data_IF_396316410009
#
_entry.id   IF_396316410009
#
_cell.length_a   1.000
_cell.length_b   1.000
_cell.length_c   1.000
_cell.angle_alpha   90.00
_cell.angle_beta   90.00
_cell.angle_gamma   90.00
#
_symmetry.space_group_name_H-M   'P 1'
#
loop_
_entity.id
_entity.type
_entity.pdbx_description
1 polymer ?
#
# COMPACT_ATOMS: atom_id res chain seq x y z
N UNK A 1 -3.92 1.10 3.38
CA UNK A 1 -3.08 1.75 3.69
C UNK A 1 -2.17 1.43 2.19
N UNK A 2 -1.75 2.11 1.59
CA UNK A 2 -1.19 2.38 0.40
C UNK A 2 -1.88 0.96 -0.78
N UNK A 3 -2.86 0.77 -1.21
CA UNK A 3 -3.69 -0.48 -1.63
C UNK A 3 -2.62 -0.20 -3.13
N UNK A 4 -2.46 -1.83 -3.37
CA UNK A 4 -2.07 -2.29 -4.76
C UNK A 4 -3.44 -2.25 -5.56
N UNK A 5 -3.11 -2.31 -6.87
CA UNK A 5 -4.10 -2.56 -7.86
C UNK A 5 -3.86 -1.86 -9.32
N UNK A 6 -4.74 -1.68 -10.05
CA UNK A 6 -4.57 -1.04 -11.66
C UNK A 6 -5.54 0.16 -11.59
N UNK A 7 -4.81 1.44 -11.43
CA UNK A 7 -5.59 2.39 -11.44
C UNK A 7 -5.62 3.51 -12.74
N UNK A 8 -6.55 4.31 -12.94
CA UNK A 8 -6.65 5.09 -13.66
C UNK A 8 -5.77 6.34 -13.55
N UNK A 9 -5.43 6.87 -12.48
CA UNK A 9 -4.62 7.47 -11.85
C UNK A 9 -3.25 7.33 -11.75
N UNK A 10 -3.32 6.05 -11.94
CA UNK A 10 -1.25 4.98 -12.21
C UNK A 10 -0.16 6.45 -12.82
N UNK A 11 0.51 6.99 -11.93
CA UNK A 11 1.53 8.00 -12.60
C UNK A 11 2.80 7.50 -12.16
N UNK A 12 2.89 6.81 -11.24
CA UNK A 12 4.61 5.90 -10.88
C UNK A 12 4.77 5.54 -12.05
N UNK A 13 6.30 5.30 -12.04
CA UNK A 13 6.58 3.93 -13.38
C UNK A 13 6.46 2.49 -13.04
N UNK A 14 5.99 2.18 -11.63
CA UNK A 14 5.81 1.10 -11.42
C UNK A 14 4.50 0.53 -11.58
N UNK A 15 3.59 1.85 -11.33
CA UNK A 15 2.22 1.23 -12.04
C UNK A 15 2.15 1.71 -13.51
N UNK A 16 2.71 2.53 -14.35
CA UNK A 16 2.56 2.65 -15.77
C UNK A 16 3.48 1.27 -16.39
N UNK A 17 4.39 0.94 -15.89
CA UNK A 17 5.14 -0.63 -16.82
C UNK A 17 5.41 -1.32 -15.47
N UNK A 18 4.57 -2.34 -14.80
CA UNK A 18 5.41 -3.14 -14.29
C UNK A 18 6.37 -3.69 -13.94
N UNK A 19 7.07 -4.03 -14.90
CA UNK A 19 8.51 -4.24 -15.16
C UNK A 19 9.14 -3.90 -14.30
N UNK A 20 8.83 -2.55 -13.82
CA UNK A 20 9.77 -1.79 -12.97
C UNK A 20 9.78 -2.65 -11.19
N UNK A 21 9.07 -3.12 -11.06
CA UNK A 21 8.75 -4.00 -9.68
C UNK A 21 9.77 -4.47 -9.82
N UNK A 22 10.89 -5.50 -10.67
CA UNK A 22 11.67 -6.46 -10.76
C UNK A 22 12.96 -5.43 -9.88
N UNK A 23 12.96 -4.06 -9.56
CA UNK A 23 13.73 -3.32 -9.52
C UNK A 23 13.72 -2.87 -7.87
N UNK A 24 12.79 -3.69 -6.95
CA UNK A 24 12.05 -3.22 -5.71
C UNK A 24 12.94 -4.99 -5.02
N UNK A 25 13.47 -5.56 -5.72
CA UNK A 25 13.50 -6.75 -5.97
C UNK A 25 14.93 -6.95 -4.78
N UNK A 26 15.12 -7.34 -3.65
CA UNK A 26 16.60 -7.68 -2.93
C UNK A 26 17.07 -9.24 -3.46
N UNK A 27 17.60 -8.78 -3.99
CA UNK A 27 18.96 -10.30 -4.32
C UNK A 27 20.12 -10.14 -4.29
N UNK A 28 20.64 -8.92 -4.02
CA UNK A 28 21.97 -8.92 -3.38
C UNK A 28 22.09 -7.76 -2.85
N UNK A 29 23.25 -7.63 -1.97
CA UNK A 29 23.88 -6.69 -1.13
C UNK A 29 23.80 -4.89 -1.72
N UNK A 30 22.93 -4.38 -0.90
CA UNK A 30 22.99 -2.97 -1.08
C UNK A 30 21.67 -2.62 -1.77
N UNK A 31 20.62 -3.70 -2.14
CA UNK A 31 19.12 -3.76 -2.85
C UNK A 31 18.41 -3.65 -1.62
N UNK A 32 18.47 -3.76 -0.49
CA UNK A 32 17.76 -3.22 0.57
C UNK A 32 17.26 -1.58 0.42
N UNK A 33 18.96 -1.18 0.82
CA UNK A 33 19.03 -0.03 0.78
C UNK A 33 18.39 0.80 -0.57
N UNK A 34 18.24 0.24 -1.22
CA UNK A 34 17.68 0.80 -2.47
C UNK A 34 16.46 0.59 -2.23
N UNK A 35 15.56 -0.05 -2.00
CA UNK A 35 13.95 -0.57 -1.56
C UNK A 35 13.38 0.64 -0.58
N UNK A 36 14.54 1.09 0.59
CA UNK A 36 14.08 1.94 1.69
C UNK A 36 13.81 2.82 1.10
N UNK A 37 14.98 3.30 0.39
CA UNK A 37 14.90 4.82 -0.33
C UNK A 37 13.52 5.00 -1.33
N UNK A 38 13.37 4.14 -2.45
CA UNK A 38 12.12 3.97 -2.89
C UNK A 38 10.27 3.88 -2.39
N UNK A 39 10.72 3.09 -1.24
CA UNK A 39 9.56 2.97 -0.19
C UNK A 39 9.37 4.30 0.49
N UNK A 40 10.26 4.53 1.36
CA UNK A 40 9.96 5.37 2.55
C UNK A 40 10.35 6.97 2.15
N UNK A 41 9.80 7.96 2.36
CA UNK A 41 10.15 9.46 2.68
C UNK A 41 10.73 9.79 3.86
N UNK A 42 10.73 9.49 4.87
CA UNK A 42 11.67 9.52 6.11
C UNK A 42 11.72 8.02 6.91
N UNK A 43 12.77 7.42 6.38
CA UNK A 43 12.97 6.15 7.28
C UNK A 43 13.31 6.67 8.56
N UNK A 44 12.60 5.19 9.36
CA UNK A 44 13.29 5.46 10.88
C UNK A 44 14.60 5.25 11.26
N UNK A 45 15.19 5.54 12.12
CA UNK A 45 16.72 5.03 12.40
C UNK A 45 16.47 3.53 12.21
N UNK A 46 16.97 2.98 11.66
CA UNK A 46 17.30 1.19 12.02
C UNK A 46 18.91 0.95 12.04
N UNK A 47 19.13 -0.07 13.19
CA UNK A 47 20.74 -0.45 13.52
C UNK A 47 20.82 -1.10 12.09
N UNK A 48 22.33 -0.53 12.17
CA UNK A 48 23.26 -1.46 11.16
C UNK A 48 23.08 -3.00 11.05
N UNK A 49 22.94 -3.48 11.70
CA UNK A 49 22.56 -5.38 12.33
C UNK A 49 21.11 -5.31 12.16
N UNK A 50 20.06 -4.53 12.03
CA UNK A 50 18.84 -5.02 11.91
C UNK A 50 19.05 -5.41 10.42
N UNK A 51 19.21 -4.13 9.57
CA UNK A 51 19.66 -4.12 8.01
C UNK A 51 20.09 -4.41 7.55
N UNK A 52 21.69 -5.58 7.93
CA UNK A 52 21.88 -6.40 7.67
C UNK A 52 21.44 -7.89 7.39
N UNK A 53 20.81 -8.61 8.46
CA UNK A 53 20.00 -8.86 8.72
C UNK A 53 19.00 -9.35 7.66
N UNK A 54 18.32 -8.29 8.01
CA UNK A 54 16.88 -8.66 6.99
C UNK A 54 17.18 -8.13 5.87
N UNK A 55 18.17 -7.55 5.50
CA UNK A 55 18.79 -7.50 3.50
C UNK A 55 19.16 -9.08 3.12
N UNK A 56 19.78 -10.10 4.34
CA UNK A 56 20.16 -10.90 4.01
C UNK A 56 19.22 -12.32 4.21
N UNK A 57 17.84 -11.55 4.80
CA UNK A 57 16.80 -12.76 5.14
C UNK A 57 15.61 -12.57 3.61
N UNK A 58 15.89 -11.34 2.99
CA UNK A 58 15.12 -10.78 2.13
C UNK A 58 16.22 -11.35 0.70
N UNK A 59 17.86 -11.60 0.57
CA UNK A 59 18.40 -12.30 -0.55
C UNK A 59 18.24 -13.45 -0.73
N UNK A 60 17.82 -14.56 0.22
CA UNK A 60 17.58 -15.89 0.77
C UNK A 60 16.39 -16.22 0.31
N UNK A 61 15.09 -15.07 0.16
CA UNK A 61 13.93 -15.58 -0.13
C UNK A 61 13.21 -14.39 -1.54
N UNK A 62 14.68 -14.34 -2.47
CA UNK A 62 14.53 -13.77 -3.87
C UNK A 62 13.75 -14.81 -4.52
N UNK A 63 14.06 -15.69 -4.99
CA UNK A 63 13.51 -16.55 -5.95
C UNK A 63 11.74 -16.68 -5.86
N UNK A 64 11.42 -16.70 -4.64
CA UNK A 64 9.70 -16.74 -3.87
C UNK A 64 9.59 -15.26 -4.60
N UNK A 65 9.78 -13.89 -4.13
CA UNK A 65 9.39 -12.91 -4.48
C UNK A 65 9.56 -12.32 -5.71
N UNK A 66 10.06 -12.95 -6.58
CA UNK A 66 10.64 -12.98 -7.89
C UNK A 66 9.46 -13.56 -8.97
N UNK A 67 9.29 -14.80 -7.88
CA UNK A 67 7.69 -15.23 -8.57
C UNK A 67 6.80 -14.76 -8.23
N UNK A 68 6.36 -14.08 -7.28
CA UNK A 68 5.24 -12.96 -7.10
C UNK A 68 5.25 -11.52 -7.78
N UNK A 69 6.30 -11.33 -7.92
CA UNK A 69 6.54 -10.38 -9.21
C UNK A 69 5.86 -10.44 -10.10
N UNK A 70 6.92 -11.66 -10.87
CA UNK A 70 6.28 -12.15 -11.94
C UNK A 70 4.53 -11.98 -12.58
N UNK A 71 4.10 -13.13 -11.33
CA UNK A 71 2.83 -12.87 -11.15
C UNK A 71 1.93 -11.47 -11.11
N UNK A 72 2.66 -10.72 -10.53
CA UNK A 72 1.94 -9.36 -10.61
C UNK A 72 1.86 -8.37 -11.75
N UNK A 73 3.22 -8.81 -12.74
CA UNK A 73 3.41 -8.02 -13.91
C UNK A 73 2.29 -8.88 -14.71
N UNK A 74 2.08 -10.31 -14.57
CA UNK A 74 0.83 -10.81 -15.94
C UNK A 74 -0.10 -10.42 -15.20
N UNK A 75 -0.54 -10.20 -14.19
CA UNK A 75 -2.18 -9.74 -13.63
C UNK A 75 -2.50 -8.42 -14.73
N UNK A 76 -1.42 -7.44 -14.40
CA UNK A 76 -1.60 -6.26 -15.25
C UNK A 76 -2.16 -6.25 -16.73
N UNK A 77 -1.27 -7.88 -17.19
CA UNK A 77 -1.88 -7.85 -19.33
C UNK A 77 -3.11 -8.76 -18.80
N UNK A 78 -3.57 -9.03 -17.60
CA UNK A 78 -5.05 -9.47 -17.96
C UNK A 78 -6.22 -8.47 -17.42
N UNK A 79 -5.83 -7.67 -16.37
CA UNK A 79 -6.78 -6.66 -15.72
C UNK A 79 -6.71 -5.55 -16.42
N UNK A 80 -7.41 -4.39 -16.49
CA UNK A 80 -7.48 -3.40 -16.96
C UNK A 80 -8.46 -2.22 -15.92
N UNK A 81 -7.72 -1.03 -15.76
CA UNK A 81 -8.58 -0.04 -14.61
C UNK A 81 -9.74 -0.19 -14.21
N UNK A 82 -10.75 -0.60 -15.64
CA UNK A 82 -11.95 -0.81 -15.26
C UNK A 82 -12.49 -2.05 -15.53
N UNK A 83 -11.95 -2.79 -15.60
CA UNK A 83 -12.14 -4.84 -14.25
C UNK A 83 -11.99 -4.47 -13.26
N UNK A 84 -10.81 -3.71 -13.04
CA UNK A 84 -10.37 -3.54 -11.95
C UNK A 84 -11.57 -2.83 -10.89
N UNK A 85 -12.20 -1.41 -11.66
CA UNK A 85 -12.93 -0.99 -10.87
C UNK A 85 -14.37 -1.52 -10.76
N UNK A 86 -14.62 -2.36 -11.78
CA UNK A 86 -15.92 -3.42 -11.18
C UNK A 86 -15.24 -4.24 -10.13
N UNK A 87 -14.34 -4.50 -10.03
CA UNK A 87 -14.41 -5.75 -8.98
C UNK A 87 -14.11 -4.30 -7.58
N UNK A 88 -13.54 -3.42 -7.35
CA UNK A 88 -13.37 -2.38 -6.39
C UNK A 88 -14.64 -2.25 -5.79
N UNK A 89 -16.01 -2.02 -6.53
CA UNK A 89 -17.67 -1.61 -6.08
C UNK A 89 -18.25 -2.87 -5.99
N UNK A 90 -17.47 -3.94 -5.36
CA UNK A 90 -18.10 -5.12 -5.11
C UNK A 90 -17.87 -4.78 -3.10
N UNK A 91 -16.67 -3.98 -3.15
CA UNK A 91 -16.34 -3.78 -1.93
C UNK A 91 -17.28 -3.28 -0.97
N UNK A 92 -17.92 -4.03 0.46
CA UNK A 92 -19.36 -3.49 0.85
C UNK A 92 -18.59 -2.95 2.12
N UNK A 93 -17.44 -3.18 2.13
CA UNK A 93 -16.85 -3.00 4.14
C UNK A 93 -16.48 -1.62 4.58
N UNK A 94 -16.48 -1.03 5.53
CA UNK A 94 -16.31 0.27 6.20
C UNK A 94 -14.51 -0.17 5.36
N UNK A 95 -13.98 1.48 5.26
CA UNK A 95 -13.12 1.53 5.20
C UNK A 95 -12.30 3.16 4.71
N UNK A 96 -11.69 3.13 5.63
CA UNK A 96 -10.42 3.87 5.81
C UNK A 96 -9.08 3.92 4.72
N UNK A 97 -8.73 4.88 4.45
CA UNK A 97 -8.28 4.97 3.04
C UNK A 97 -6.76 6.56 3.86
N UNK A 98 -5.47 5.76 4.66
CA UNK A 98 -4.38 6.38 4.61
C UNK A 98 -3.50 6.00 3.75
N UNK A 99 -3.03 7.38 3.03
CA UNK A 99 -2.28 7.66 2.14
C UNK A 99 -0.79 8.25 2.18
N UNK A 100 0.65 7.92 2.52
CA UNK A 100 1.53 9.17 2.15
C UNK A 100 1.66 10.06 0.81
N UNK A 101 1.32 11.48 1.24
CA UNK A 101 1.96 12.22 -0.34
C UNK A 101 2.77 12.27 -1.22
N UNK A 102 4.11 11.44 -0.44
CA UNK A 102 5.56 11.37 -1.44
C UNK A 102 5.61 9.92 -1.11
N UNK A 103 4.47 9.15 -1.72
CA UNK A 103 4.63 7.50 -2.10
C UNK A 103 4.78 7.66 -3.88
N UNK A 104 6.23 7.01 -3.78
CA UNK A 104 6.53 6.91 -5.18
C UNK A 104 6.38 5.58 -5.75
N UNK A 105 5.92 4.17 -5.10
CA UNK A 105 5.54 3.25 -5.35
C UNK A 105 3.71 3.29 -6.17
N UNK A 106 2.80 3.70 -4.93
CA UNK A 106 1.84 4.26 -5.91
C UNK A 106 1.43 5.74 -5.14
N UNK A 107 1.64 6.65 -6.29
CA UNK A 107 0.88 7.85 -6.35
C UNK A 107 -0.40 8.16 -5.13
N UNK A 108 -0.67 8.75 -4.87
CA UNK A 108 -1.32 9.86 -3.83
C UNK A 108 -2.72 9.57 -4.21
N UNK A 109 -2.57 10.32 -5.86
CA UNK A 109 -4.10 10.43 -6.50
C UNK A 109 -4.75 9.01 -6.70
N UNK A 110 -4.43 8.10 -6.44
CA UNK A 110 -4.92 6.71 -6.38
C UNK A 110 -6.09 6.71 -4.96
N UNK A 111 -6.14 7.33 -4.02
CA UNK A 111 -6.79 7.18 -2.51
C UNK A 111 -7.84 7.86 -3.36
N UNK A 112 -7.94 9.20 -4.00
CA UNK A 112 -9.03 10.00 -5.01
C UNK A 112 -9.79 8.64 -5.50
N UNK A 113 -9.08 8.32 -5.92
CA UNK A 113 -9.09 6.80 -7.12
C UNK A 113 -10.82 5.92 -6.45
N UNK A 114 -9.73 5.61 -4.98
CA UNK A 114 -10.11 4.64 -4.64
C UNK A 114 -11.52 4.48 -3.92
N UNK A 115 -11.51 6.39 -3.08
CA UNK A 115 -12.90 6.97 -2.40
C UNK A 115 -13.90 6.60 -3.35
N UNK A 116 -13.61 7.38 -4.68
CA UNK A 116 -14.80 7.04 -5.86
C UNK A 116 -15.44 5.62 -5.93
N UNK A 117 -14.43 4.53 -6.08
CA UNK A 117 -14.94 3.54 -6.22
C UNK A 117 -15.58 2.26 -5.30
N UNK A 118 -15.07 2.96 -3.76
CA UNK A 118 -15.70 2.02 -2.85
C UNK A 118 -16.64 2.67 -2.22
N UNK A 119 -17.70 1.53 -1.80
CA UNK A 119 -19.17 2.20 -1.87
C UNK A 119 -18.81 2.90 -0.01
N UNK A 120 -18.40 2.45 0.82
CA UNK A 120 -18.51 2.96 2.52
C UNK A 120 -17.10 2.90 2.60
N UNK A 121 -16.11 3.96 1.91
CA UNK A 121 -14.86 4.30 2.19
C UNK A 121 -15.28 6.25 2.66
N UNK A 122 -14.64 6.18 3.62
CA UNK A 122 -14.21 7.39 3.99
C UNK A 122 -13.28 8.60 3.17
N UNK A 123 -13.67 10.12 3.47
CA UNK A 123 -12.83 10.89 2.75
C UNK A 123 -10.69 9.93 2.86
N UNK A 124 -10.28 10.03 1.97
CA UNK A 124 -8.62 10.12 2.22
C UNK A 124 -7.88 10.85 3.41
N UNK A 125 -7.44 10.13 4.27
CA UNK A 125 -6.26 10.93 5.47
C UNK A 125 -4.75 10.87 4.29
N UNK A 126 -4.64 12.18 4.08
CA UNK A 126 -3.05 12.45 3.14
C UNK A 126 -2.26 12.28 4.32
N UNK A 127 -1.08 11.80 4.14
CA UNK A 127 -0.01 11.93 5.35
C UNK A 127 1.49 12.46 4.49
N UNK A 128 1.70 14.18 5.00
CA UNK A 128 2.66 14.68 4.29
C UNK A 128 4.05 14.12 5.19
N UNK A 129 4.88 14.29 4.20
CA UNK A 129 5.75 14.28 4.52
C UNK A 129 6.13 12.40 4.99
N UNK A 130 5.83 11.63 4.31
CA UNK A 130 5.04 9.91 4.18
C UNK A 130 5.35 9.63 3.25
N UNK A 131 5.78 8.33 2.88
CA UNK A 131 5.93 7.49 1.07
C UNK A 131 5.22 6.49 1.50
N UNK A 132 5.46 5.39 1.06
CA UNK A 132 4.75 4.02 0.71
C UNK A 132 4.44 3.50 2.37
N UNK A 133 5.64 3.83 3.28
CA UNK A 133 5.51 2.60 4.58
C UNK A 133 4.68 3.54 5.54
N UNK A 134 3.59 4.34 5.28
CA UNK A 134 2.64 5.08 6.66
C UNK A 134 2.62 4.15 7.74
N UNK A 135 3.21 3.19 8.00
CA UNK A 135 3.04 2.27 9.55
C UNK A 135 4.08 2.60 10.39
N UNK A 136 5.68 2.54 9.33
CA UNK A 136 6.69 2.47 9.64
C UNK A 136 7.11 3.98 9.99
N UNK A 137 7.01 5.04 9.14
CA UNK A 137 6.95 6.32 9.13
C UNK A 137 6.27 7.52 9.93
N UNK A 138 5.27 7.04 10.32
CA UNK A 138 4.54 7.87 10.62
C UNK A 138 3.23 7.18 11.27
N UNK A 139 3.85 5.85 12.37
CA UNK A 139 2.70 5.18 13.34
C UNK A 139 1.96 5.63 13.92
N UNK A 140 2.38 7.28 15.04
CA UNK A 140 1.56 7.77 15.85
C UNK A 140 0.15 8.51 14.80
N UNK A 141 0.16 8.92 13.23
CA UNK A 141 -0.63 9.60 12.75
C UNK A 141 -1.30 8.54 12.47
N UNK A 142 -0.96 7.13 12.28
CA UNK A 142 -2.10 6.33 11.23
C UNK A 142 -2.98 5.71 12.99
N UNK A 143 -2.03 5.50 14.18
CA UNK A 143 -3.04 5.07 14.68
C UNK A 143 -4.31 5.81 15.20
N UNK A 144 -4.01 7.75 15.29
CA UNK A 144 -4.70 8.37 15.49
C UNK A 144 -5.71 8.45 14.54
N UNK A 145 -6.05 7.78 13.64
CA UNK A 145 -7.01 7.38 12.18
C UNK A 145 -7.54 6.25 12.69
N UNK A 146 -6.79 5.43 12.50
CA UNK A 146 -6.86 4.10 13.02
C UNK A 146 -8.03 3.56 14.03
N UNK A 147 -7.63 4.07 15.19
CA UNK A 147 -8.82 3.29 16.37
C UNK A 147 -10.06 4.21 16.30
N UNK A 148 -10.13 5.27 16.25
CA UNK A 148 -10.93 6.46 16.44
C UNK A 148 -12.49 5.38 15.08
N UNK A 149 -11.25 5.00 13.97
CA UNK A 149 -12.70 4.39 12.75
C UNK A 149 -12.60 3.01 13.38
N UNK A 150 -11.70 1.93 14.17
CA UNK A 150 -12.58 0.85 14.52
C UNK A 150 -13.76 1.10 15.47
N UNK A 151 -13.47 1.59 16.31
CA UNK A 151 -14.64 1.70 17.67
C UNK A 151 -15.66 2.06 16.43
N UNK A 152 -15.82 3.05 15.88
CA UNK A 152 -16.89 3.59 14.75
C UNK A 152 -17.94 2.64 14.12
N UNK A 153 -16.84 1.70 13.83
CA UNK A 153 -17.46 0.44 12.79
C UNK A 153 -17.95 -0.14 13.96
N UNK A 154 -17.33 -0.70 15.32
CA UNK A 154 -17.97 -1.39 16.20
C UNK A 154 -19.28 -0.91 16.61
N UNK A 155 -19.10 0.01 16.89
CA UNK A 155 -20.69 0.83 17.45
C UNK A 155 -21.85 0.50 16.84
N UNK A 156 -21.36 1.03 15.48
CA UNK A 156 -22.37 1.04 14.00
C UNK A 156 -22.43 -0.58 13.79
N UNK A 157 -21.90 -1.75 14.23
CA UNK A 157 -22.61 -3.67 13.89
C UNK A 157 -23.36 -3.56 15.21
N UNK A 158 -22.96 -3.36 16.04
CA UNK A 158 -23.80 -3.41 17.65
C UNK A 158 -25.04 -2.93 17.63
N UNK A 159 -25.29 -1.70 17.27
CA UNK A 159 -26.21 -1.29 16.85
C UNK A 159 -27.55 -1.70 15.77
N UNK A 160 -27.18 -2.61 14.90
CA UNK A 160 -27.37 -3.40 13.66
C UNK A 160 -28.29 -4.68 14.39
N UNK A 161 -27.79 -5.12 15.43
CA UNK A 161 -27.96 -6.60 16.23
C UNK A 161 -28.95 -6.09 17.55
N UNK A 162 -29.48 -4.92 17.50
CA UNK A 162 -30.11 -5.06 18.41
C UNK A 162 -31.62 -4.68 18.52
N UNK A 163 -32.08 -4.51 16.90
CA UNK A 163 -33.09 -4.25 16.66
C UNK A 163 -33.90 -5.64 16.68
N UNK A 164 -34.92 -6.05 16.88
CA UNK A 164 -35.84 -7.54 17.48
C UNK A 164 -36.64 -7.37 16.43
#
# INVERSE_FOLDING_TARGET
VDSGGIFRSANTIYLKDPTYLKQLLVSKKGDFNYLLKQTMFNPPFIPKEFLQAQEKLMINQAPQTQKLVDQLIALNKVYTPDSFAVLTKTIDAPTLILWGKQDKIINVEVANELKRLLKNAQPPVILENVGHMPILEAEQLVIQQYVPFLLKVETNQSSKTTTP
#
